data_IF_682355728600
#
_entry.id   IF_682355728600
#
_cell.length_a   1.000
_cell.length_b   1.000
_cell.length_c   1.000
_cell.angle_alpha   90.00
_cell.angle_beta   90.00
_cell.angle_gamma   90.00
#
_symmetry.space_group_name_H-M   'P 1'
#
loop_
_entity.id
_entity.type
_entity.pdbx_description
1 polymer ?
#
# COMPACT_ATOMS: atom_id res chain seq x y z
N UNK A 1 10.51 -3.45 -0.84
CA UNK A 1 9.57 -2.04 -1.30
C UNK A 1 10.32 -1.44 -2.93
N UNK A 2 9.88 -0.97 -3.57
CA UNK A 2 10.03 -1.17 -5.39
C UNK A 2 9.88 0.49 -5.24
N UNK A 3 11.24 0.86 -5.36
CA UNK A 3 11.17 2.92 -5.67
C UNK A 3 10.30 2.76 -7.22
N UNK A 4 9.52 3.74 -7.53
CA UNK A 4 8.97 3.52 -8.80
C UNK A 4 8.72 5.37 -8.42
N UNK A 5 9.11 5.44 -9.91
CA UNK A 5 8.63 7.28 -10.08
C UNK A 5 7.21 7.83 -10.57
N UNK A 6 7.08 8.94 -10.03
CA UNK A 6 5.47 9.77 -10.17
C UNK A 6 5.94 10.42 -11.32
N UNK A 7 4.67 10.04 -12.37
CA UNK A 7 4.40 10.71 -13.67
C UNK A 7 4.73 12.46 -13.76
N UNK A 8 4.56 12.82 -12.18
CA UNK A 8 4.81 14.44 -11.82
C UNK A 8 6.17 14.35 -11.59
N UNK A 9 6.77 13.48 -11.18
CA UNK A 9 8.58 13.20 -10.97
C UNK A 9 8.73 13.36 -9.51
N UNK A 10 9.40 12.88 -9.30
CA UNK A 10 10.01 12.06 -8.00
C UNK A 10 9.84 10.37 -7.73
N UNK A 11 10.69 10.27 -6.46
CA UNK A 11 10.70 9.06 -6.56
C UNK A 11 9.95 8.50 -5.25
N UNK A 12 9.08 7.53 -5.31
CA UNK A 12 8.54 7.03 -3.84
C UNK A 12 8.51 5.15 -4.00
N UNK A 13 8.14 4.98 -2.55
CA UNK A 13 8.39 3.63 -2.22
C UNK A 13 6.64 3.19 -2.37
N UNK A 14 6.61 1.76 -3.10
CA UNK A 14 5.26 1.04 -3.22
C UNK A 14 5.62 -0.20 -2.26
N UNK A 15 4.94 -0.67 -1.59
CA UNK A 15 5.13 -1.64 -0.40
C UNK A 15 3.90 -2.93 -1.61
N UNK A 16 4.38 -4.02 -0.65
CA UNK A 16 3.35 -5.01 -1.36
C UNK A 16 1.44 -4.74 -1.41
N UNK A 17 0.96 -5.55 -2.17
CA UNK A 17 -0.55 -5.73 -2.19
C UNK A 17 -0.90 -3.64 -2.44
N UNK A 18 0.40 -2.59 -3.04
CA UNK A 18 -0.33 -1.30 -3.56
C UNK A 18 -1.66 -2.39 -5.07
N UNK A 19 -3.08 -2.03 -4.91
CA UNK A 19 -3.37 -2.51 -5.92
C UNK A 19 -3.13 -1.04 -7.31
N UNK A 20 -2.84 -1.63 -8.58
CA UNK A 20 -2.83 -0.95 -9.44
C UNK A 20 -3.96 -0.62 -10.49
N UNK A 21 -4.53 0.35 -10.44
CA UNK A 21 -5.82 0.73 -11.51
C UNK A 21 -5.43 0.89 -13.12
N UNK A 22 -6.26 1.29 -13.92
CA UNK A 22 -6.07 1.95 -15.56
C UNK A 22 -4.50 1.39 -15.76
N UNK A 23 -4.15 0.74 -16.13
CA UNK A 23 -2.42 0.01 -15.93
C UNK A 23 -1.97 -0.33 -17.63
N UNK A 24 -1.42 0.32 -17.93
CA UNK A 24 -0.65 0.38 -19.42
C UNK A 24 0.83 -0.28 -19.22
N UNK A 25 0.78 -1.72 -20.24
CA UNK A 25 2.50 -1.45 -20.62
C UNK A 25 3.14 -1.07 -21.45
N UNK A 26 4.03 -0.19 -21.08
CA UNK A 26 4.90 0.76 -22.15
C UNK A 26 6.26 -0.15 -22.44
N UNK A 27 6.43 -1.27 -22.85
CA UNK A 27 7.91 -2.02 -22.85
C UNK A 27 8.23 -2.89 -21.77
N UNK A 28 9.20 -2.50 -21.17
CA UNK A 28 9.48 -2.65 -19.97
C UNK A 28 9.31 -1.91 -18.59
N UNK A 29 8.22 -0.87 -19.09
CA UNK A 29 7.52 -0.41 -18.27
C UNK A 29 6.25 -0.63 -17.65
N UNK A 30 5.47 -0.36 -16.70
CA UNK A 30 3.80 -0.10 -16.50
C UNK A 30 3.99 1.26 -16.23
N UNK A 31 2.62 1.60 -16.48
CA UNK A 31 2.23 2.89 -16.13
C UNK A 31 0.96 2.59 -15.28
N UNK A 32 0.49 3.50 -14.20
CA UNK A 32 -0.51 2.78 -13.74
C UNK A 32 -1.02 4.11 -12.67
N UNK A 33 -2.64 4.11 -12.05
CA UNK A 33 -2.60 5.21 -11.24
C UNK A 33 -3.28 4.04 -9.65
N UNK A 34 -2.20 4.13 -8.70
CA UNK A 34 -2.62 4.03 -7.39
C UNK A 34 -3.95 4.95 -7.08
N UNK A 35 -4.59 4.31 -5.89
CA UNK A 35 -5.89 5.21 -5.10
C UNK A 35 -4.74 4.58 -3.92
N UNK A 36 -5.55 5.77 -2.91
CA UNK A 36 -5.12 5.42 -1.47
C UNK A 36 -5.68 6.60 -0.45
N UNK A 37 -5.86 6.29 0.84
CA UNK A 37 -5.90 7.38 1.82
C UNK A 37 -4.68 7.82 2.86
N UNK A 38 -4.65 9.19 3.24
CA UNK A 38 -3.90 10.22 3.57
C UNK A 38 -4.41 10.40 5.14
N UNK A 39 -4.23 10.55 6.09
CA UNK A 39 -4.74 10.59 6.99
C UNK A 39 -3.62 12.10 7.12
N UNK A 40 -4.42 13.03 7.90
CA UNK A 40 -4.14 14.69 7.79
C UNK A 40 -2.80 14.63 9.31
N UNK A 41 -2.05 15.36 8.64
CA UNK A 41 -1.05 15.08 9.75
C UNK A 41 0.11 13.55 9.49
N UNK A 42 -0.29 12.86 8.79
CA UNK A 42 0.74 12.21 8.30
C UNK A 42 0.61 11.22 6.73
N UNK A 43 0.97 12.92 6.07
CA UNK A 43 1.04 12.95 4.55
C UNK A 43 2.48 11.72 3.96
N UNK A 44 3.16 11.48 4.67
CA UNK A 44 4.41 10.95 4.08
C UNK A 44 3.84 9.27 3.65
N UNK A 45 2.61 8.79 4.35
CA UNK A 45 2.15 7.26 4.46
C UNK A 45 0.46 7.35 3.40
N UNK A 46 0.40 6.40 2.56
CA UNK A 46 -0.42 5.85 1.80
C UNK A 46 -1.22 4.87 2.49
N UNK A 47 -2.46 4.74 2.71
CA UNK A 47 -3.40 3.89 3.16
C UNK A 47 -3.97 3.17 2.22
N UNK A 48 -4.75 1.52 2.34
CA UNK A 48 -4.90 1.45 1.07
C UNK A 48 -6.86 1.78 1.73
N UNK A 49 -7.23 1.88 2.45
CA UNK A 49 -8.66 2.32 2.44
C UNK A 49 -8.69 3.14 4.03
N UNK A 50 -9.90 4.01 4.16
CA UNK A 50 -10.04 4.45 5.35
C UNK A 50 -10.53 3.65 6.55
N UNK A 51 -9.45 4.23 7.49
CA UNK A 51 -9.74 3.09 8.81
C UNK A 51 -8.76 2.12 8.82
N UNK A 52 -8.08 1.53 7.78
CA UNK A 52 -7.50 0.32 7.36
C UNK A 52 -5.85 0.81 7.38
N UNK A 53 -5.09 0.37 8.46
CA UNK A 53 -3.68 0.32 8.75
C UNK A 53 -2.75 -0.50 7.61
N UNK A 54 -3.52 -0.61 6.33
CA UNK A 54 -2.35 -1.28 5.25
C UNK A 54 -2.00 -0.09 4.41
N UNK A 55 -0.48 -0.20 4.51
CA UNK A 55 0.57 1.21 3.95
C UNK A 55 0.25 0.27 2.54
N UNK A 56 0.59 1.11 1.23
CA UNK A 56 0.45 0.74 0.28
C UNK A 56 1.48 1.11 -0.89
N UNK A 57 1.82 2.85 0.31
CA UNK A 57 2.59 3.43 -0.10
C UNK A 57 3.33 4.31 0.55
N UNK A 58 5.19 4.90 0.21
CA UNK A 58 5.57 6.13 1.37
C UNK A 58 6.22 6.88 0.43
N UNK A 59 5.71 8.35 0.70
CA UNK A 59 5.91 9.53 0.13
C UNK A 59 6.84 10.11 0.49
N UNK A 60 8.31 10.64 0.03
CA UNK A 60 8.75 11.75 0.55
C UNK A 60 8.12 13.07 -0.08
N UNK A 61 8.51 14.00 0.95
CA UNK A 61 7.99 15.54 1.06
C UNK A 61 8.22 16.07 -0.18
N UNK A 62 8.98 15.41 -0.96
CA UNK A 62 9.15 16.06 -2.51
C UNK A 62 7.79 15.53 -3.44
N UNK A 63 7.45 14.49 -2.95
CA UNK A 63 6.68 13.72 -4.09
C UNK A 63 4.82 13.96 -2.89
N UNK A 64 5.10 14.47 -2.04
CA UNK A 64 3.39 14.66 -0.89
C UNK A 64 2.95 15.89 -1.77
N UNK A 65 3.27 16.84 -2.43
CA UNK A 65 2.52 17.78 -3.01
C UNK A 65 2.42 17.40 -4.40
N UNK A 66 2.61 16.31 -4.71
CA UNK A 66 2.46 16.14 -6.09
C UNK A 66 1.06 14.85 -6.21
N UNK A 67 0.58 14.35 -5.01
CA UNK A 67 -0.77 13.85 -4.99
C UNK A 67 -1.90 14.55 -5.32
N UNK A 68 -2.83 13.97 -6.23
CA UNK A 68 -4.16 14.32 -6.48
C UNK A 68 -5.45 14.26 -5.25
N UNK A 69 -5.67 14.85 -4.38
CA UNK A 69 -6.65 14.50 -3.43
C UNK A 69 -7.70 14.98 -3.87
N UNK A 70 -8.89 13.47 -4.14
CA UNK A 70 -9.79 13.53 -4.56
C UNK A 70 -11.15 14.12 -4.00
N UNK A 71 -11.35 13.67 -2.61
CA UNK A 71 -12.40 13.65 -1.60
C UNK A 71 -11.63 14.07 0.37
N UNK A 72 -12.07 14.39 1.13
CA UNK A 72 -11.59 14.69 2.30
C UNK A 72 -13.01 14.47 2.84
N UNK A 73 -12.75 13.29 4.12
CA UNK A 73 -13.64 12.72 4.79
C UNK A 73 -13.31 12.76 6.51
N UNK A 74 -14.10 13.34 6.98
CA UNK A 74 -13.98 12.91 8.33
C UNK A 74 -14.29 11.75 9.16
N UNK A 75 -13.29 10.99 9.62
CA UNK A 75 -13.46 9.96 10.63
C UNK A 75 -13.11 10.10 11.71
N UNK A 76 -14.65 9.61 12.05
CA UNK A 76 -14.97 9.87 13.85
C UNK A 76 -14.44 8.69 14.35
N UNK A 77 -14.11 7.41 14.12
CA UNK A 77 -13.44 6.36 14.98
C UNK A 77 -12.06 6.72 15.30
N UNK A 78 -11.13 7.33 13.92
CA UNK A 78 -9.64 7.76 14.27
C UNK A 78 -9.62 9.50 15.04
N UNK A 79 -10.71 9.99 14.54
CA UNK A 79 -10.95 11.62 15.05
C UNK A 79 -9.50 11.98 14.17
N UNK A 80 -9.96 12.22 13.04
CA UNK A 80 -8.94 12.79 12.03
C UNK A 80 -9.87 13.12 10.65
N UNK A 81 -9.44 14.05 9.89
CA UNK A 81 -9.30 13.80 8.64
C UNK A 81 -8.74 12.85 7.54
N UNK A 82 -9.21 12.38 6.76
CA UNK A 82 -8.56 11.21 5.53
C UNK A 82 -9.22 11.66 4.39
N UNK A 83 -8.01 11.75 3.64
CA UNK A 83 -8.06 12.39 2.61
C UNK A 83 -7.40 11.12 1.56
N UNK A 84 -8.57 11.23 1.04
CA UNK A 84 -8.51 10.45 -0.62
C UNK A 84 -7.53 10.82 -1.50
N UNK A 85 -6.83 10.10 -1.68
CA UNK A 85 -5.85 10.36 -3.37
C UNK A 85 -5.46 9.36 -4.50
N UNK A 86 -5.17 10.09 -5.69
CA UNK A 86 -4.86 9.47 -6.50
C UNK A 86 -3.86 9.82 -7.01
N UNK A 87 -2.72 8.85 -7.51
CA UNK A 87 -1.43 9.37 -8.25
C UNK A 87 -0.99 8.57 -9.33
N UNK A 88 -0.19 8.75 -10.29
CA UNK A 88 0.26 8.03 -11.45
C UNK A 88 1.77 7.72 -11.33
N UNK A 89 2.05 6.54 -11.26
CA UNK A 89 2.96 5.67 -11.42
C UNK A 89 3.83 5.09 -12.23
N UNK A 90 5.26 5.37 -13.06
CA UNK A 90 6.03 4.38 -13.67
C UNK A 90 6.72 3.29 -12.89
N UNK A 91 6.52 2.12 -12.88
CA UNK A 91 7.21 1.11 -12.36
C UNK A 91 7.77 0.09 -13.32
N UNK A 92 8.73 -0.54 -13.40
CA UNK A 92 9.78 -1.80 -13.72
C UNK A 92 8.35 -2.99 -14.43
N UNK A 93 7.93 -3.52 -15.33
CA UNK A 93 7.57 -4.60 -15.41
C UNK A 93 7.63 -5.89 -14.53
N UNK A 94 9.08 -6.02 -14.81
CA UNK A 94 9.34 -7.34 -13.59
C UNK A 94 8.85 -6.90 -12.00
N UNK A 95 8.67 -5.79 -11.37
CA UNK A 95 7.97 -5.23 -10.12
C UNK A 95 6.78 -5.46 -9.99
N UNK A 96 6.07 -5.78 -10.69
CA UNK A 96 4.80 -5.63 -10.32
C UNK A 96 3.91 -7.04 -10.76
N UNK A 97 2.60 -7.87 -10.30
CA UNK A 97 2.50 -8.55 -10.49
C UNK A 97 0.62 -8.97 -10.85
N UNK A 98 0.40 -9.21 -11.74
CA UNK A 98 -1.06 -9.41 -11.93
C UNK A 98 -1.72 -10.67 -11.14
N UNK A 99 -0.94 -11.33 -10.73
CA UNK A 99 -1.23 -12.70 -9.95
C UNK A 99 -1.04 -12.52 -8.33
N UNK A 100 -2.09 -11.70 -7.71
CA UNK A 100 -2.06 -12.11 -6.38
C UNK A 100 -1.97 -13.26 -5.43
N UNK A 101 -2.35 -14.22 -6.44
CA UNK A 101 -2.02 -15.77 -5.65
C UNK A 101 -0.80 -15.89 -5.17
N UNK A 102 -0.32 -15.69 -6.36
CA UNK A 102 1.79 -15.92 -6.27
C UNK A 102 1.96 -15.11 -5.43
N UNK A 103 1.69 -13.84 -4.86
CA UNK A 103 2.16 -12.97 -4.20
C UNK A 103 1.95 -13.32 -3.09
N UNK A 104 0.79 -13.79 -3.02
CA UNK A 104 0.13 -14.31 -1.58
C UNK A 104 0.82 -15.56 -1.10
N UNK A 105 0.83 -16.93 -2.09
CA UNK A 105 1.86 -17.48 -1.58
C UNK A 105 3.30 -17.52 -1.49
N UNK A 106 3.80 -16.24 -1.78
CA UNK A 106 5.32 -15.50 -1.33
C UNK A 106 5.48 -15.36 -0.03
N UNK A 107 3.98 -14.34 0.27
CA UNK A 107 3.83 -13.92 1.89
C UNK A 107 3.71 -15.34 2.35
N UNK A 108 3.02 -16.27 2.06
CA UNK A 108 2.92 -17.41 2.71
C UNK A 108 4.14 -18.54 3.29
N UNK A 109 4.89 -18.74 1.98
CA UNK A 109 5.95 -19.55 2.22
C UNK A 109 7.16 -18.56 2.96
N UNK A 110 6.88 -17.24 2.96
CA UNK A 110 8.09 -16.30 3.94
C UNK A 110 8.12 -16.61 5.22
N UNK A 111 6.78 -16.37 5.76
CA UNK A 111 5.72 -16.59 6.87
C UNK A 111 6.38 -17.79 7.65
N UNK A 112 6.27 -19.36 6.72
CA UNK A 112 6.12 -20.83 7.62
C UNK A 112 7.67 -20.67 7.50
N UNK A 113 8.34 -19.80 6.54
CA UNK A 113 9.93 -20.54 6.82
C UNK A 113 10.85 -19.58 7.58
N UNK A 114 10.70 -18.75 7.61
CA UNK A 114 11.00 -17.67 8.91
C UNK A 114 10.48 -17.13 10.34
N UNK A 115 9.21 -16.91 10.05
CA UNK A 115 8.39 -16.72 11.15
C UNK A 115 7.67 -17.17 12.33
N UNK A 116 7.43 -18.91 11.83
CA UNK A 116 7.06 -19.65 12.25
C UNK A 116 7.53 -20.31 13.23
N UNK A 117 8.79 -20.01 13.61
CA UNK A 117 9.98 -20.58 14.69
C UNK A 117 9.36 -19.69 15.98
N UNK A 118 9.20 -18.58 16.25
CA UNK A 118 8.82 -17.81 16.99
C UNK A 118 7.07 -18.00 17.65
N UNK A 119 6.43 -17.32 16.42
CA UNK A 119 4.51 -17.91 16.38
C UNK A 119 4.16 -18.67 15.67
N UNK A 120 3.15 -19.08 15.83
CA UNK A 120 2.19 -19.96 14.87
C UNK A 120 2.17 -19.26 13.54
N UNK A 121 2.29 -19.77 11.83
CA UNK A 121 2.78 -18.89 11.04
C UNK A 121 0.88 -18.39 10.74
N UNK A 122 0.80 -16.81 10.83
CA UNK A 122 -0.24 -16.20 10.27
C UNK A 122 -0.90 -16.17 8.62
N UNK A 123 -1.46 -16.87 8.30
CA UNK A 123 -2.18 -16.92 6.92
C UNK A 123 -1.96 -15.86 6.15
N UNK A 124 -2.14 -15.84 5.22
CA UNK A 124 -2.24 -14.23 4.26
C UNK A 124 -3.39 -13.82 4.41
N UNK A 125 -4.27 -14.75 4.35
CA UNK A 125 -5.68 -14.49 4.30
C UNK A 125 -5.94 -13.71 5.56
N UNK A 126 -5.10 -14.11 6.76
CA UNK A 126 -5.66 -13.44 8.27
C UNK A 126 -4.87 -12.38 8.69
N UNK A 127 -3.40 -11.94 7.91
CA UNK A 127 -2.97 -10.96 7.47
C UNK A 127 -4.10 -9.43 7.05
N UNK A 128 -4.34 -9.94 6.04
CA UNK A 128 -5.09 -9.26 5.52
C UNK A 128 -6.45 -8.41 6.44
N UNK A 129 -6.95 -9.01 6.99
CA UNK A 129 -8.23 -8.93 7.60
C UNK A 129 -8.28 -8.14 8.85
N UNK A 130 -6.86 -8.76 9.96
CA UNK A 130 -6.23 -8.61 11.37
C UNK A 130 -5.80 -7.01 10.77
N UNK A 131 -5.13 -6.29 9.83
CA UNK A 131 -4.26 -5.06 9.47
C UNK A 131 -5.25 -3.69 10.20
N UNK A 132 -6.26 -4.40 11.05
CA UNK A 132 -7.10 -3.35 11.55
C UNK A 132 -6.76 -3.43 13.47
N UNK A 133 -6.08 -4.49 13.52
CA UNK A 133 -6.38 -5.40 15.05
C UNK A 133 -4.91 -5.23 15.70
N UNK A 134 -4.08 -4.29 15.47
CA UNK A 134 -3.10 -4.27 16.33
C UNK A 134 -3.09 -3.42 18.18
N UNK A 135 -4.64 -4.27 17.93
CA UNK A 135 -4.85 -3.91 19.63
C UNK A 135 -5.06 -5.14 20.38
N UNK A 136 -3.65 -5.52 20.82
CA UNK A 136 -3.26 -6.71 21.33
C UNK A 136 -4.79 -7.00 22.62
N UNK A 137 -5.65 -8.10 22.53
CA UNK A 137 -6.45 -9.08 23.13
C UNK A 137 -5.66 -9.59 23.79
N UNK A 138 -4.55 -9.88 24.96
CA UNK A 138 -4.57 -10.65 25.75
C UNK A 138 -5.68 -10.74 26.79
N UNK A 139 -5.96 -11.99 26.56
CA UNK A 139 -7.56 -12.42 27.47
C UNK A 139 -8.91 -12.54 26.51
#
# INVERSE_FOLDING_TARGET
MTPVQLAQGGEIRLLPYAELHQWTAEGEQVKATVNGWQQEGAESVVYMDLGKRIMVALLPDDAQSKVNVTKTVFDNVTNSNWKEINFEITAPKNAVTANITALNHFGDNLNQTHCSGCHAPIGAETLHRKSMDWGGKIQ
#
